data_IF_736629704928
#
_entry.id   IF_736629704928
#
_cell.length_a   1.000
_cell.length_b   1.000
_cell.length_c   1.000
_cell.angle_alpha   90.00
_cell.angle_beta   90.00
_cell.angle_gamma   90.00
#
_symmetry.space_group_name_H-M   'P 1'
#
loop_
_entity.id
_entity.type
_entity.pdbx_description
1 polymer ?
#
# COMPACT_ATOMS: atom_id res chain seq x y z
N UNK A 1 7.01 -7.52 -18.56
CA UNK A 1 6.21 -7.11 -17.77
C UNK A 1 6.78 -6.14 -17.12
N UNK A 2 6.18 -4.74 -17.11
CA UNK A 2 6.80 -3.66 -16.44
C UNK A 2 7.02 -3.39 -15.06
N UNK A 3 8.18 -3.40 -14.81
CA UNK A 3 8.44 -3.39 -13.30
C UNK A 3 8.20 -1.72 -12.59
N UNK A 4 7.41 -2.19 -11.70
CA UNK A 4 7.03 -0.39 -11.17
C UNK A 4 7.66 -0.69 -9.59
N UNK A 5 7.62 0.41 -9.15
CA UNK A 5 7.99 0.44 -7.58
C UNK A 5 7.08 1.80 -7.11
N UNK A 6 6.22 1.57 -5.75
CA UNK A 6 4.97 2.21 -5.51
C UNK A 6 5.54 3.07 -4.16
N UNK A 7 4.93 3.87 -3.90
CA UNK A 7 4.93 5.12 -2.68
C UNK A 7 3.83 5.93 -2.94
N UNK A 8 3.45 6.03 -1.24
CA UNK A 8 2.67 7.06 -1.22
C UNK A 8 2.60 8.36 -1.76
N UNK A 9 1.36 8.46 -2.10
CA UNK A 9 1.18 10.34 -2.31
C UNK A 9 1.22 11.21 -1.06
N UNK A 10 0.86 12.67 -1.17
CA UNK A 10 0.90 13.30 -0.02
C UNK A 10 -0.16 12.77 0.59
N UNK A 11 -1.48 12.67 0.11
CA UNK A 11 -2.71 12.32 0.38
C UNK A 11 -3.23 10.96 0.94
N UNK A 12 -1.76 10.08 0.54
CA UNK A 12 -1.60 8.85 1.24
C UNK A 12 -0.85 8.67 2.62
N UNK A 13 -0.11 9.53 2.47
CA UNK A 13 1.02 9.87 3.54
C UNK A 13 -0.52 10.50 4.88
N UNK A 14 -0.79 11.44 4.71
CA UNK A 14 -2.07 12.01 5.49
C UNK A 14 -2.56 11.34 6.03
N UNK A 15 -3.09 10.04 5.77
CA UNK A 15 -4.20 9.11 5.76
C UNK A 15 -3.69 8.42 6.71
N UNK A 16 -2.10 7.65 6.59
CA UNK A 16 -0.85 6.94 7.44
C UNK A 16 -0.79 7.66 8.50
N UNK A 17 -0.40 9.26 8.39
CA UNK A 17 -0.46 10.20 9.94
C UNK A 17 -1.31 10.38 10.50
N UNK A 18 -2.30 10.18 10.17
CA UNK A 18 -4.03 10.66 10.70
C UNK A 18 -4.64 9.19 11.42
N UNK A 19 -4.24 8.01 10.96
CA UNK A 19 -4.40 6.87 11.01
C UNK A 19 -5.99 6.98 10.44
N UNK A 20 -6.42 7.55 9.61
CA UNK A 20 -7.64 7.41 8.78
C UNK A 20 -7.47 5.93 7.60
N UNK A 21 -8.22 5.24 8.24
CA UNK A 21 -8.43 3.52 7.90
C UNK A 21 -9.76 3.21 8.22
N UNK A 22 -10.50 3.69 7.47
CA UNK A 22 -12.08 3.83 7.37
C UNK A 22 -12.86 2.24 7.22
N UNK A 23 -11.84 1.40 6.97
CA UNK A 23 -12.64 -0.50 6.61
C UNK A 23 -12.37 -0.98 7.81
N UNK A 24 -12.25 -0.55 9.18
CA UNK A 24 -12.48 -1.27 10.10
C UNK A 24 -13.51 -2.12 10.43
N UNK A 25 -15.02 -1.79 9.50
CA UNK A 25 -16.13 -2.39 10.49
C UNK A 25 -16.45 -3.56 9.54
N UNK A 26 -15.51 -4.36 8.97
CA UNK A 26 -16.10 -5.76 7.66
C UNK A 26 -15.60 -6.85 8.56
N UNK A 27 -16.55 -8.54 8.64
CA UNK A 27 -15.52 -9.24 9.81
C UNK A 27 -14.54 -10.10 8.69
N UNK A 28 -14.35 -9.52 7.11
CA UNK A 28 -13.41 -10.22 6.38
C UNK A 28 -12.24 -8.94 6.29
N UNK A 29 -12.49 -7.64 6.74
CA UNK A 29 -11.10 -7.23 6.86
C UNK A 29 -9.81 -7.61 7.75
N UNK A 30 -9.13 -7.79 7.03
CA UNK A 30 -7.60 -8.27 6.99
C UNK A 30 -6.15 -7.07 7.43
N UNK A 31 -6.68 -6.50 7.46
CA UNK A 31 -5.71 -5.09 8.06
C UNK A 31 -4.63 -4.64 7.34
N UNK A 32 -4.94 -5.25 5.51
CA UNK A 32 -3.60 -5.56 4.68
C UNK A 32 -3.43 -3.68 4.25
N UNK A 33 -4.64 -3.13 4.31
CA UNK A 33 -3.94 -1.59 3.82
C UNK A 33 -3.52 -0.55 4.37
N UNK A 34 -3.86 -0.93 6.31
CA UNK A 34 -3.01 -0.15 6.90
C UNK A 34 -1.86 -0.98 7.52
N UNK A 35 -1.33 -1.95 7.66
CA UNK A 35 -0.05 -2.70 7.31
C UNK A 35 0.97 -2.58 6.26
N UNK A 36 0.11 -2.27 4.47
CA UNK A 36 0.66 -1.51 3.71
C UNK A 36 1.08 -0.79 3.52
N UNK A 37 0.11 0.73 4.04
CA UNK A 37 0.14 1.93 3.82
C UNK A 37 1.52 2.04 5.33
N UNK A 38 1.73 1.79 6.36
CA UNK A 38 2.78 2.02 7.03
C UNK A 38 3.98 1.46 6.52
N UNK A 39 4.05 0.63 6.02
CA UNK A 39 4.74 0.25 5.47
C UNK A 39 5.80 1.07 4.75
N UNK A 40 4.61 1.62 3.63
CA UNK A 40 5.10 2.59 2.54
C UNK A 40 5.94 3.77 3.05
N UNK A 41 4.70 4.26 4.14
CA UNK A 41 4.91 5.26 4.70
C UNK A 41 6.14 5.45 5.10
N UNK A 42 6.67 4.24 6.38
CA UNK A 42 8.28 4.03 6.81
C UNK A 42 9.46 4.00 5.80
N UNK A 43 8.90 3.61 4.59
CA UNK A 43 9.70 3.19 3.59
C UNK A 43 10.58 4.70 2.76
N UNK A 44 11.78 4.58 2.97
CA UNK A 44 12.51 6.18 2.35
C UNK A 44 12.22 6.05 0.73
N UNK A 45 12.72 4.98 0.18
CA UNK A 45 12.33 4.55 -1.23
C UNK A 45 11.12 3.55 -1.78
N UNK A 46 10.54 3.73 -2.85
CA UNK A 46 9.68 3.34 -3.54
C UNK A 46 9.80 1.91 -3.45
N UNK A 47 8.55 0.64 -2.97
CA UNK A 47 8.65 -0.88 -2.81
C UNK A 47 7.83 -1.26 -4.46
N UNK A 48 8.34 -2.73 -4.56
CA UNK A 48 7.53 -3.32 -5.48
C UNK A 48 6.67 -4.16 -4.51
N UNK A 49 5.59 -4.57 -5.40
CA UNK A 49 5.32 -5.66 -4.97
C UNK A 49 6.04 -6.87 -3.77
N UNK A 50 6.90 -7.47 -4.47
CA UNK A 50 7.45 -8.41 -4.02
C UNK A 50 8.12 -8.19 -2.96
N UNK A 51 8.43 -6.94 -2.84
CA UNK A 51 9.23 -6.10 -1.65
C UNK A 51 8.37 -5.85 -0.55
N UNK A 52 6.98 -5.71 -0.64
CA UNK A 52 6.05 -5.37 0.40
C UNK A 52 5.84 -6.49 0.79
N UNK A 53 5.51 -7.57 0.09
CA UNK A 53 5.20 -8.65 0.17
C UNK A 53 6.16 -9.34 1.24
N UNK A 54 7.12 -9.44 1.38
CA UNK A 54 7.91 -9.68 1.89
C UNK A 54 8.50 -9.32 3.31
N UNK A 55 8.09 -7.65 3.26
CA UNK A 55 8.26 -7.07 4.61
C UNK A 55 6.88 -7.28 5.32
N UNK A 56 5.66 -7.68 4.65
CA UNK A 56 4.56 -7.38 5.22
C UNK A 56 3.80 -8.47 5.62
N UNK A 57 4.17 -10.10 5.16
CA UNK A 57 4.13 -11.08 5.20
C UNK A 57 2.61 -11.08 4.28
N UNK A 58 2.01 -10.24 3.72
CA UNK A 58 0.68 -10.46 2.88
C UNK A 58 1.15 -11.33 1.68
N UNK A 59 0.48 -11.81 1.34
CA UNK A 59 0.48 -12.74 -0.18
C UNK A 59 0.40 -11.46 -0.94
N UNK A 60 1.44 -11.93 -2.23
CA UNK A 60 1.32 -11.28 -3.32
C UNK A 60 0.03 -10.54 -4.39
N UNK A 61 -0.79 -11.46 -4.57
CA UNK A 61 -1.92 -11.14 -4.88
C UNK A 61 -2.83 -10.54 -4.19
N UNK A 62 -2.71 -10.34 -3.01
CA UNK A 62 -3.73 -9.23 -1.74
C UNK A 62 -2.67 -8.15 -1.68
N UNK A 63 -1.12 -8.12 -1.97
CA UNK A 63 -0.59 -6.93 -2.10
C UNK A 63 -1.09 -5.92 -3.56
N UNK A 64 -0.94 -6.78 -4.30
CA UNK A 64 -1.49 -6.54 -5.98
C UNK A 64 -3.05 -5.92 -5.82
N UNK A 65 -4.13 -6.25 -5.33
CA UNK A 65 -5.00 -5.94 -5.32
C UNK A 65 -5.38 -4.74 -4.28
N UNK A 66 -4.85 -4.53 -2.85
CA UNK A 66 -4.38 -3.52 -2.38
C UNK A 66 -3.72 -1.77 -3.21
N UNK A 67 -3.06 -2.45 -4.00
CA UNK A 67 -2.08 -1.25 -4.60
C UNK A 67 -3.09 -1.02 -5.49
N UNK A 68 -3.44 -2.05 -6.18
CA UNK A 68 -4.09 -1.13 -7.84
C UNK A 68 -5.42 -0.29 -7.28
N UNK A 69 -6.13 -0.89 -6.16
CA UNK A 69 -7.05 -0.33 -5.64
C UNK A 69 -7.32 1.32 -5.00
N UNK A 70 -5.68 1.07 -4.44
CA UNK A 70 -5.38 2.68 -3.97
C UNK A 70 -4.35 3.46 -5.31
N UNK A 71 -4.09 2.64 -5.91
CA UNK A 71 -3.51 3.65 -7.14
C UNK A 71 -4.55 4.50 -7.53
N UNK A 72 -5.77 3.78 -8.24
CA UNK A 72 -7.52 4.04 -8.80
C UNK A 72 -7.96 5.62 -8.04
N UNK A 73 -7.63 5.30 -5.95
CA UNK A 73 -8.05 6.09 -5.65
C UNK A 73 -6.95 7.44 -5.07
N UNK A 74 -6.36 7.02 -5.94
CA UNK A 74 -4.84 8.54 -5.63
C UNK A 74 -3.86 8.47 -4.02
N UNK A 75 -3.95 7.44 -3.52
CA UNK A 75 -3.60 7.32 -2.24
C UNK A 75 -1.66 6.72 -2.88
N UNK A 76 -1.83 6.03 -3.68
CA UNK A 76 -0.55 5.36 -4.04
C UNK A 76 -0.21 5.64 -5.67
N UNK A 77 0.99 5.85 -5.71
CA UNK A 77 1.67 5.90 -7.23
C UNK A 77 2.84 5.36 -7.37
N UNK A 78 2.66 5.12 -8.86
CA UNK A 78 3.93 4.21 -9.49
C UNK A 78 4.49 5.16 -9.77
N UNK A 79 6.08 4.41 -10.06
CA UNK A 79 7.34 4.93 -10.71
C UNK A 79 7.72 3.75 -11.01
N UNK A 80 8.36 4.16 -12.19
CA UNK A 80 8.94 3.32 -13.71
C UNK A 80 9.98 3.26 -13.07
N UNK A 81 10.59 1.73 -13.39
CA UNK A 81 11.99 0.96 -12.54
C UNK A 81 12.41 0.76 -14.55
#
# INVERSE_FOLDING_TARGET
MLRYKYALTKDGSRRCANNEFYLQETPSYKGYTERIFRMLYRSKKPLSIREISELTGIQKRSVNGVITFNIMAGYIRREFI
#
